data_IF_373990210016
#
_entry.id   IF_373990210016
#
_cell.length_a   1.000
_cell.length_b   1.000
_cell.length_c   1.000
_cell.angle_alpha   90.00
_cell.angle_beta   90.00
_cell.angle_gamma   90.00
#
_symmetry.space_group_name_H-M   'P 1'
#
loop_
_entity.id
_entity.type
_entity.pdbx_description
1 polymer ?
#
# COMPACT_ATOMS: atom_id res chain seq x y z
N UNK A 1 -26.63 1.26 -21.19
CA UNK A 1 -26.51 -0.20 -19.89
C UNK A 1 -26.01 -0.29 -18.83
N UNK A 2 -25.70 0.42 -17.91
CA UNK A 2 -25.11 0.53 -16.71
C UNK A 2 -25.23 -0.86 -15.72
N UNK A 3 -23.77 -1.56 -16.37
CA UNK A 3 -23.82 -2.48 -15.04
C UNK A 3 -23.91 -2.15 -13.52
N UNK A 4 -25.31 -2.15 -13.03
CA UNK A 4 -25.78 -2.31 -11.74
C UNK A 4 -24.64 -3.15 -10.58
N UNK A 5 -23.59 -2.83 -10.41
CA UNK A 5 -23.09 -4.03 -9.47
C UNK A 5 -21.82 -3.62 -9.35
N UNK A 6 -21.51 -3.84 -8.49
CA UNK A 6 -20.30 -2.85 -7.76
C UNK A 6 -19.13 -4.69 -8.08
N UNK A 7 -18.10 -4.53 -9.10
CA UNK A 7 -17.11 -5.56 -9.12
C UNK A 7 -16.22 -5.57 -7.89
N UNK A 8 -16.46 -6.81 -8.05
CA UNK A 8 -15.07 -7.40 -6.51
C UNK A 8 -14.34 -8.50 -7.50
N UNK A 9 -13.15 -8.64 -6.90
CA UNK A 9 -11.71 -9.60 -7.67
C UNK A 9 -11.49 -10.10 -6.44
N UNK A 10 -11.92 -11.19 -6.32
CA UNK A 10 -11.12 -11.97 -5.04
C UNK A 10 -9.56 -13.03 -5.73
N UNK A 11 -8.66 -12.93 -5.02
CA UNK A 11 -7.63 -14.18 -5.41
C UNK A 11 -6.95 -14.69 -4.43
N UNK A 12 -7.69 -15.42 -4.04
CA UNK A 12 -6.62 -16.71 -3.05
C UNK A 12 -5.67 -17.58 -3.43
N UNK A 13 -4.13 -17.15 -3.03
CA UNK A 13 -3.04 -18.66 -3.37
C UNK A 13 -2.55 -19.25 -1.63
N UNK A 14 -2.59 -20.48 -2.16
CA UNK A 14 -2.23 -21.22 -0.91
C UNK A 14 -0.88 -22.22 -1.53
N UNK A 15 0.12 -22.63 -0.33
CA UNK A 15 0.70 -23.56 -0.79
C UNK A 15 1.86 -23.63 -2.03
N UNK A 16 2.04 -22.25 -2.46
CA UNK A 16 3.01 -22.32 -4.23
C UNK A 16 4.51 -22.85 -4.01
N UNK A 17 4.75 -23.49 -4.77
CA UNK A 17 6.35 -23.58 -4.82
C UNK A 17 6.66 -23.23 -6.63
N UNK A 18 7.33 -21.70 -6.66
CA UNK A 18 7.52 -21.64 -7.95
C UNK A 18 8.58 -20.36 -8.68
N UNK A 19 9.42 -20.41 -9.47
CA UNK A 19 10.74 -19.38 -9.75
C UNK A 19 9.93 -17.87 -9.32
N UNK A 20 8.78 -17.42 -10.05
CA UNK A 20 8.08 -16.77 -10.16
C UNK A 20 6.41 -16.39 -10.39
N UNK A 21 6.03 -15.50 -9.93
CA UNK A 21 4.74 -15.14 -10.00
C UNK A 21 4.12 -13.93 -10.18
N UNK A 22 3.66 -13.25 -11.13
CA UNK A 22 3.17 -12.14 -11.71
C UNK A 22 1.59 -12.29 -11.30
N UNK A 23 0.92 -10.83 -10.66
CA UNK A 23 -0.57 -10.62 -10.37
C UNK A 23 -0.64 -9.03 -10.94
N UNK A 24 -1.66 -9.35 -12.28
CA UNK A 24 -1.90 -7.58 -12.64
C UNK A 24 -3.86 -7.92 -12.07
N UNK A 25 -3.86 -6.83 -11.82
CA UNK A 25 -5.49 -6.61 -11.61
C UNK A 25 -5.46 -4.95 -11.73
N UNK A 26 -6.43 -4.58 -12.74
CA UNK A 26 -6.64 -3.38 -13.64
C UNK A 26 -8.44 -3.09 -14.05
N UNK A 27 -8.58 -2.09 -13.33
CA UNK A 27 -9.91 -0.96 -13.15
C UNK A 27 -9.70 -0.18 -14.61
N UNK A 28 -11.19 0.02 -14.95
CA UNK A 28 -11.31 1.34 -15.87
C UNK A 28 -12.01 2.60 -14.90
N UNK A 29 -13.03 2.43 -15.01
CA UNK A 29 -13.91 3.36 -14.66
C UNK A 29 -15.24 2.40 -13.41
N UNK A 30 -15.00 2.90 -12.54
CA UNK A 30 -16.17 2.18 -11.64
C UNK A 30 -16.90 3.64 -10.47
N UNK A 31 -17.67 2.95 -10.37
CA UNK A 31 -18.49 3.90 -9.00
C UNK A 31 -19.08 3.05 -8.71
N UNK A 32 -19.44 3.68 -7.22
CA UNK A 32 -19.85 2.87 -6.16
C UNK A 32 -18.96 2.10 -4.74
N UNK A 33 -19.03 0.90 -4.87
CA UNK A 33 -18.09 -0.06 -3.43
C UNK A 33 -17.36 -1.18 -4.60
N UNK A 34 -16.24 -1.15 -5.58
CA UNK A 34 -15.86 -1.56 -6.29
C UNK A 34 -14.54 -2.48 -5.14
N UNK A 35 -14.59 -4.12 -4.75
CA UNK A 35 -13.42 -4.71 -4.01
C UNK A 35 -12.56 -5.13 -5.14
N UNK A 36 -11.62 -5.35 -4.40
CA UNK A 36 -9.94 -5.87 -4.42
C UNK A 36 -9.67 -6.57 -3.55
N UNK A 37 -9.46 -7.88 -3.02
CA UNK A 37 -9.06 -8.86 -1.93
C UNK A 37 -8.52 -9.65 -2.92
N UNK A 38 -6.91 -9.83 -2.30
CA UNK A 38 -5.94 -10.27 -3.01
C UNK A 38 -5.12 -11.02 -1.61
N UNK A 39 -5.45 -12.60 -0.94
CA UNK A 39 -4.82 -13.49 -0.03
C UNK A 39 -3.89 -14.51 -0.40
N UNK A 40 -2.86 -14.02 -0.09
CA UNK A 40 -1.89 -15.31 -0.12
C UNK A 40 -1.12 -15.76 1.36
N UNK A 41 -1.23 -17.45 1.64
CA UNK A 41 -0.36 -17.90 2.79
C UNK A 41 0.73 -18.72 2.44
N UNK A 42 1.63 -19.27 2.99
CA UNK A 42 2.78 -20.06 3.04
C UNK A 42 2.75 -20.06 1.54
N UNK A 43 3.45 -19.15 0.82
CA UNK A 43 4.02 -19.37 -0.47
C UNK A 43 5.68 -19.16 -0.42
N UNK A 44 6.50 -20.08 -1.21
CA UNK A 44 7.90 -19.86 -1.50
C UNK A 44 8.19 -19.01 -2.95
N UNK A 45 8.68 -18.31 -3.54
CA UNK A 45 9.38 -17.86 -4.70
C UNK A 45 10.55 -17.27 -5.07
N UNK A 46 10.84 -17.19 -6.18
CA UNK A 46 11.97 -16.39 -6.08
C UNK A 46 11.61 -15.24 -6.23
N UNK A 47 10.46 -14.85 -7.17
CA UNK A 47 10.26 -13.31 -7.42
C UNK A 47 8.65 -13.52 -7.37
N UNK A 48 7.81 -12.04 -6.59
CA UNK A 48 6.21 -11.97 -6.71
C UNK A 48 6.26 -10.56 -7.11
N UNK A 49 5.97 -10.22 -8.15
CA UNK A 49 5.10 -8.85 -8.36
C UNK A 49 3.53 -8.85 -8.57
N UNK A 50 3.11 -8.18 -7.42
CA UNK A 50 1.74 -7.72 -7.57
C UNK A 50 1.42 -6.11 -8.16
N UNK A 51 0.26 -5.74 -8.78
CA UNK A 51 -0.13 -4.93 -9.51
C UNK A 51 -1.37 -4.73 -9.38
N UNK A 52 -2.08 -3.57 -8.46
CA UNK A 52 -3.29 -3.18 -8.27
C UNK A 52 -3.07 -1.62 -8.98
N UNK A 53 -4.36 -1.70 -10.08
CA UNK A 53 -4.37 -0.45 -10.48
C UNK A 53 -5.97 0.21 -10.97
N UNK A 54 -6.37 1.73 -10.56
CA UNK A 54 -7.57 2.04 -11.03
C UNK A 54 -7.48 2.95 -11.66
N UNK A 55 -8.30 3.70 -12.45
CA UNK A 55 -8.22 4.56 -13.57
C UNK A 55 -8.86 5.63 -13.10
N UNK A 56 -10.47 5.23 -13.06
CA UNK A 56 -11.49 6.36 -12.52
C UNK A 56 -12.28 5.52 -11.27
N UNK A 57 -12.30 5.90 -10.37
CA UNK A 57 -13.21 5.44 -9.12
C UNK A 57 -14.01 6.76 -8.64
N UNK A 58 -15.16 6.27 -8.38
CA UNK A 58 -16.00 7.15 -7.07
C UNK A 58 -16.78 6.49 -6.30
N UNK A 59 -16.92 6.80 -5.41
CA UNK A 59 -17.16 5.92 -3.81
C UNK A 59 -16.55 5.54 -2.65
N UNK A 60 -16.49 4.41 -2.40
CA UNK A 60 -15.64 3.87 -1.67
C UNK A 60 -15.22 2.53 -2.16
N UNK A 61 -14.13 2.26 -3.26
CA UNK A 61 -13.67 1.49 -3.62
C UNK A 61 -12.36 0.79 -2.55
N UNK A 62 -12.37 -0.38 -1.82
CA UNK A 62 -11.55 -1.09 -1.30
C UNK A 62 -10.56 -1.96 -1.69
N UNK A 63 -9.45 -1.25 -1.53
CA UNK A 63 -8.61 -2.93 -1.68
C UNK A 63 -7.37 -3.42 -0.83
N UNK A 64 -7.74 -4.44 -0.50
CA UNK A 64 -7.15 -5.56 0.58
C UNK A 64 -5.93 -6.65 -0.26
N UNK A 65 -4.76 -6.24 0.52
CA UNK A 65 -3.76 -7.07 0.08
C UNK A 65 -3.18 -7.35 1.40
N UNK A 66 -3.38 -8.95 1.93
CA UNK A 66 -2.97 -9.89 2.97
C UNK A 66 -2.18 -10.91 2.63
N UNK A 67 -1.02 -10.70 2.88
CA UNK A 67 0.19 -11.95 2.83
C UNK A 67 0.85 -12.80 4.15
N UNK A 68 0.93 -13.82 3.78
CA UNK A 68 1.23 -14.22 5.77
C UNK A 68 2.04 -15.43 5.06
N UNK A 69 3.05 -15.85 5.76
CA UNK A 69 4.51 -16.96 5.91
C UNK A 69 4.88 -17.34 4.53
N UNK A 70 5.32 -16.02 4.15
CA UNK A 70 6.24 -16.06 2.39
C UNK A 70 7.68 -15.85 3.12
N UNK A 71 8.14 -16.55 2.03
CA UNK A 71 9.84 -16.43 1.96
C UNK A 71 10.32 -16.28 0.36
N UNK A 72 10.39 -15.27 -0.10
CA UNK A 72 11.13 -14.80 -1.14
C UNK A 72 12.43 -14.46 -1.18
N UNK A 73 13.41 -14.20 -2.85
CA UNK A 73 14.05 -13.43 -3.15
C UNK A 73 13.79 -11.96 -3.15
N UNK A 74 12.46 -11.15 -3.68
CA UNK A 74 12.14 -10.16 -3.95
C UNK A 74 10.16 -10.19 -4.12
N UNK A 75 9.59 -9.07 -3.40
CA UNK A 75 8.23 -9.00 -3.50
C UNK A 75 8.56 -7.57 -3.81
N UNK A 76 7.87 -6.93 -4.82
CA UNK A 76 7.40 -6.20 -5.24
C UNK A 76 5.38 -5.77 -5.33
N UNK A 77 5.38 -5.02 -4.79
CA UNK A 77 3.74 -4.73 -4.43
C UNK A 77 3.67 -3.42 -5.21
N UNK A 78 2.42 -3.35 -6.14
CA UNK A 78 2.40 -1.45 -6.02
C UNK A 78 1.11 -1.56 -6.47
N UNK A 79 0.29 -0.66 -5.77
CA UNK A 79 -1.04 0.19 -5.82
C UNK A 79 -1.12 1.27 -6.55
N UNK A 80 -1.96 1.40 -7.36
CA UNK A 80 -2.09 3.06 -7.88
C UNK A 80 -3.67 3.43 -8.14
N UNK A 81 -3.63 4.43 -8.27
CA UNK A 81 -5.31 4.87 -8.71
C UNK A 81 -4.48 6.42 -9.35
N UNK A 82 -5.27 7.24 -10.87
CA UNK A 82 -5.21 7.90 -11.08
C UNK A 82 -6.22 8.71 -10.82
N UNK A 83 -7.62 8.16 -10.72
CA UNK A 83 -8.72 9.82 -10.18
C UNK A 83 -9.50 9.05 -9.01
N UNK A 84 -9.43 9.52 -8.02
CA UNK A 84 -10.52 8.89 -7.18
C UNK A 84 -11.00 9.88 -6.11
N UNK A 85 -12.58 9.44 -5.88
CA UNK A 85 -13.37 10.93 -5.52
C UNK A 85 -14.00 9.42 -4.19
N UNK A 86 -14.11 10.57 -2.98
CA UNK A 86 -15.00 9.57 -2.20
C UNK A 86 -13.88 9.03 -0.83
N UNK A 87 -14.02 7.70 -0.46
CA UNK A 87 -13.68 7.15 0.69
C UNK A 87 -13.21 5.97 0.06
N UNK A 88 -11.66 5.88 -0.46
CA UNK A 88 -10.96 4.58 -0.87
C UNK A 88 -10.66 4.43 0.33
N UNK A 89 -10.02 3.10 0.49
CA UNK A 89 -9.20 2.59 1.26
C UNK A 89 -8.58 1.56 0.92
N UNK A 90 -7.18 1.23 1.12
CA UNK A 90 -5.94 0.68 0.95
C UNK A 90 -5.40 -0.07 2.17
N UNK A 91 -5.73 -1.23 2.80
CA UNK A 91 -5.11 -2.19 3.42
C UNK A 91 -4.06 -2.94 2.90
N UNK A 92 -3.00 -2.84 3.15
CA UNK A 92 -1.99 -3.89 2.93
C UNK A 92 -1.00 -4.55 4.21
N UNK A 93 -1.38 -5.90 4.13
CA UNK A 93 -1.19 -6.45 5.73
C UNK A 93 0.05 -7.62 5.08
N UNK A 94 1.31 -7.58 5.62
CA UNK A 94 2.40 -8.84 5.36
C UNK A 94 2.55 -8.47 7.25
N UNK A 95 3.06 -10.37 7.12
CA UNK A 95 2.91 -11.19 8.39
C UNK A 95 3.89 -12.10 7.99
N UNK A 96 5.05 -12.26 9.39
CA UNK A 96 5.80 -13.60 9.45
C UNK A 96 6.12 -14.02 7.43
N UNK A 97 7.16 -12.83 7.15
CA UNK A 97 7.78 -12.64 5.49
C UNK A 97 9.20 -13.12 5.97
N UNK A 98 9.71 -13.56 5.32
CA UNK A 98 11.43 -13.49 5.22
C UNK A 98 11.88 -13.29 3.59
N UNK A 99 12.37 -12.04 3.12
CA UNK A 99 12.92 -11.88 1.97
C UNK A 99 14.02 -11.12 2.12
N UNK A 100 14.56 -11.02 0.64
CA UNK A 100 15.81 -10.16 0.38
C UNK A 100 15.48 -8.63 0.31
N UNK A 101 14.39 -8.89 -0.77
CA UNK A 101 13.87 -7.09 -0.89
C UNK A 101 12.21 -7.22 -0.71
N UNK A 102 12.12 -6.33 0.00
CA UNK A 102 10.83 -5.15 0.16
C UNK A 102 10.56 -4.17 -0.84
N UNK A 103 10.07 -4.22 -1.99
CA UNK A 103 9.49 -3.10 -2.44
C UNK A 103 7.85 -2.92 -2.35
N UNK A 104 7.25 -1.84 -1.67
CA UNK A 104 5.81 -1.43 -1.47
C UNK A 104 5.61 -0.43 -1.74
N UNK A 105 4.69 0.19 -2.96
CA UNK A 105 4.17 1.47 -3.54
C UNK A 105 2.95 1.56 -3.51
N UNK A 106 2.22 2.45 -3.18
CA UNK A 106 1.03 3.04 -2.94
C UNK A 106 1.22 4.52 -3.66
N UNK A 107 0.63 4.46 -4.51
CA UNK A 107 0.30 5.90 -5.30
C UNK A 107 -0.85 6.43 -5.68
N UNK A 108 -1.58 7.71 -5.33
CA UNK A 108 -2.80 8.57 -6.30
C UNK A 108 -2.22 9.72 -7.33
N UNK A 109 -2.76 9.68 -8.45
CA UNK A 109 -3.23 10.93 -8.74
C UNK A 109 -3.97 12.12 -8.59
N UNK A 110 -4.79 12.13 -8.65
CA UNK A 110 -5.93 13.09 -8.10
C UNK A 110 -6.66 11.95 -7.17
N UNK A 111 -6.58 12.48 -6.01
CA UNK A 111 -7.86 12.39 -4.89
C UNK A 111 -8.05 12.95 -4.15
N UNK A 112 -9.70 12.87 -3.74
CA UNK A 112 -10.74 14.31 -3.31
C UNK A 112 -11.24 13.31 -2.14
N UNK A 113 -11.86 13.72 -1.04
CA UNK A 113 -12.69 13.14 -0.14
C UNK A 113 -11.45 12.44 1.34
N UNK A 114 -12.09 11.54 1.53
CA UNK A 114 -11.25 10.77 2.68
C UNK A 114 -10.69 9.56 2.03
N UNK A 115 -9.38 9.40 1.66
CA UNK A 115 -8.73 8.29 1.36
C UNK A 115 -8.16 7.85 2.51
N UNK A 116 -8.13 6.69 2.62
CA UNK A 116 -7.46 5.91 3.68
C UNK A 116 -6.16 5.04 3.35
N UNK A 117 -5.24 4.96 3.38
CA UNK A 117 -3.96 4.17 3.58
C UNK A 117 -3.62 3.12 4.90
N UNK A 118 -3.76 1.98 4.84
CA UNK A 118 -3.01 1.23 6.01
C UNK A 118 -2.09 0.43 5.78
N UNK A 119 -1.07 0.51 6.08
CA UNK A 119 0.25 -0.46 6.13
C UNK A 119 0.55 -1.47 7.29
N UNK A 120 0.61 -2.24 7.53
CA UNK A 120 0.85 -3.24 8.85
C UNK A 120 2.25 -4.20 8.34
N UNK A 121 3.18 -4.25 9.26
CA UNK A 121 3.85 -4.81 8.29
C UNK A 121 4.87 -5.89 9.90
N UNK A 122 4.39 -7.10 9.66
CA UNK A 122 4.76 -7.35 11.33
C UNK A 122 5.54 -9.01 11.36
N UNK A 123 6.21 -9.40 11.91
CA UNK A 123 7.45 -10.16 12.10
C UNK A 123 8.03 -10.50 10.57
N UNK A 124 8.96 -9.94 10.38
CA UNK A 124 9.30 -9.14 9.14
C UNK A 124 10.87 -9.38 9.43
N UNK A 125 11.93 -10.41 8.72
CA UNK A 125 13.27 -10.45 8.39
C UNK A 125 13.39 -10.02 6.65
N UNK A 126 14.23 -9.26 6.54
CA UNK A 126 14.45 -8.57 4.80
C UNK A 126 15.95 -8.10 5.44
N UNK A 127 16.65 -8.12 4.20
CA UNK A 127 18.11 -7.27 3.55
C UNK A 127 17.43 -5.83 3.63
N UNK A 128 16.15 -5.31 2.67
CA UNK A 128 15.70 -3.95 2.14
C UNK A 128 14.68 -3.89 1.92
N UNK A 129 13.95 -2.92 3.33
CA UNK A 129 12.57 -2.67 2.67
C UNK A 129 12.54 -1.19 2.31
N UNK A 130 12.11 -0.87 0.89
CA UNK A 130 11.64 0.15 0.58
C UNK A 130 9.83 0.31 0.58
N UNK A 131 9.65 1.25 1.47
CA UNK A 131 8.04 2.05 1.25
C UNK A 131 8.09 2.90 0.27
N UNK A 132 6.90 3.51 -0.48
CA UNK A 132 6.87 5.00 -0.97
C UNK A 132 5.36 5.26 -0.99
N UNK A 133 4.50 5.62 -0.36
CA UNK A 133 3.32 6.34 -0.44
C UNK A 133 3.50 8.09 -0.75
N UNK A 134 2.47 8.27 -1.75
CA UNK A 134 2.91 9.57 -2.42
C UNK A 134 1.23 9.46 -3.02
N UNK A 135 1.23 11.13 -3.12
CA UNK A 135 0.13 11.63 -3.92
C UNK A 135 0.08 12.93 -4.31
N UNK A 136 -0.30 13.26 -5.42
CA UNK A 136 0.30 14.45 -6.78
C UNK A 136 -0.81 15.59 -6.08
N UNK A 137 -2.15 15.30 -6.66
CA UNK A 137 -3.09 16.15 -5.84
C UNK A 137 -4.01 15.36 -5.11
N UNK A 138 -4.21 16.21 -3.61
CA UNK A 138 -4.93 15.61 -2.25
C UNK A 138 -5.81 16.54 -2.11
N UNK A 139 -6.81 16.23 -1.55
CA UNK A 139 -8.21 17.63 -0.99
C UNK A 139 -9.27 16.41 -0.13
N UNK A 140 -9.22 17.25 0.45
CA UNK A 140 -9.92 16.94 1.84
C UNK A 140 -8.90 15.77 2.86
N UNK A 141 -9.15 15.02 3.60
CA UNK A 141 -8.90 14.64 4.71
C UNK A 141 -8.01 13.24 4.63
N UNK A 142 -6.91 13.04 3.72
CA UNK A 142 -6.21 11.73 3.56
C UNK A 142 -5.62 11.26 4.57
N UNK A 143 -6.09 9.92 4.88
CA UNK A 143 -5.15 9.75 6.03
C UNK A 143 -4.36 8.43 6.17
N UNK A 144 -3.22 8.30 6.08
CA UNK A 144 -2.23 7.37 6.48
C UNK A 144 -1.51 6.97 7.24
N UNK A 145 -1.50 5.34 7.49
CA UNK A 145 -1.04 4.75 8.93
C UNK A 145 -0.12 3.95 8.55
N UNK A 146 1.04 3.81 9.18
CA UNK A 146 2.01 2.69 8.64
C UNK A 146 2.83 1.78 10.24
N UNK A 147 2.46 0.75 10.39
CA UNK A 147 2.68 0.44 11.60
C UNK A 147 3.65 -0.73 10.98
N UNK A 148 4.39 -0.83 11.66
CA UNK A 148 5.87 -1.71 11.75
C UNK A 148 6.45 -2.32 13.43
N UNK A 149 5.93 -3.93 13.11
CA UNK A 149 6.32 -4.27 14.23
C UNK A 149 6.74 -5.87 14.17
N UNK A 150 8.15 -6.28 15.15
CA UNK A 150 9.15 -7.17 15.36
C UNK A 150 9.65 -6.79 13.76
N UNK A 151 10.44 -5.94 13.49
CA UNK A 151 11.16 -5.97 12.63
C UNK A 151 13.06 -6.04 12.65
N UNK A 152 13.06 -6.90 11.72
CA UNK A 152 14.93 -7.24 11.60
C UNK A 152 15.17 -6.78 10.22
N UNK A 153 15.75 -5.52 10.21
CA UNK A 153 15.79 -5.14 8.55
C UNK A 153 17.87 -4.26 8.67
N UNK A 154 18.24 -4.94 7.44
CA UNK A 154 19.42 -4.24 7.28
C UNK A 154 19.26 -2.79 6.70
N UNK A 155 18.18 -2.13 5.82
CA UNK A 155 18.14 -1.21 5.55
C UNK A 155 16.85 -0.80 5.46
N UNK A 156 15.98 0.37 6.01
CA UNK A 156 14.60 0.92 5.64
C UNK A 156 14.92 2.40 4.98
N UNK A 157 14.00 1.98 3.66
CA UNK A 157 13.83 3.35 2.98
C UNK A 157 12.47 3.51 2.81
N UNK A 158 11.99 4.63 3.55
CA UNK A 158 10.66 4.88 3.78
C UNK A 158 10.39 6.66 3.40
N UNK A 159 9.77 6.40 2.33
CA UNK A 159 9.10 7.89 1.47
C UNK A 159 7.61 8.10 2.09
N UNK A 160 7.22 9.11 2.33
CA UNK A 160 5.93 9.87 2.35
C UNK A 160 5.80 11.06 1.46
N UNK A 161 5.76 11.48 0.42
CA UNK A 161 5.13 12.35 -0.18
C UNK A 161 4.18 12.77 -0.95
N UNK A 162 4.10 14.28 -0.78
CA UNK A 162 2.60 15.07 -1.75
C UNK A 162 2.82 16.21 -2.32
N UNK A 163 2.75 16.64 -3.87
CA UNK A 163 2.81 17.99 -4.26
C UNK A 163 1.84 18.58 -4.23
N UNK A 164 0.51 18.94 -4.39
CA UNK A 164 -0.42 19.75 -4.05
C UNK A 164 -1.50 18.94 -2.88
N UNK A 165 -1.69 19.51 -1.47
CA UNK A 165 -2.34 19.27 -0.11
C UNK A 165 -3.38 20.03 -0.35
N UNK A 166 -4.44 20.44 -0.16
CA UNK A 166 -5.71 21.03 0.45
C UNK A 166 -6.52 20.13 1.80
N UNK A 167 -6.59 20.95 2.87
CA UNK A 167 -7.17 20.34 3.98
C UNK A 167 -6.68 19.85 4.61
N UNK A 168 -6.32 18.26 5.63
CA UNK A 168 -6.16 18.23 6.57
C UNK A 168 -5.53 16.36 6.58
N UNK A 169 -4.38 16.22 5.53
CA UNK A 169 -3.90 15.13 5.65
C UNK A 169 -3.03 14.59 7.13
N UNK A 170 -3.05 13.50 7.35
CA UNK A 170 -3.09 12.45 8.80
C UNK A 170 -1.85 11.47 8.17
N UNK A 171 -0.39 11.36 8.86
CA UNK A 171 0.53 10.80 8.37
C UNK A 171 0.91 10.15 9.69
N UNK A 172 0.70 8.50 10.29
CA UNK A 172 1.05 8.19 11.47
C UNK A 172 1.98 6.97 11.02
N UNK A 173 3.46 6.74 11.92
CA UNK A 173 4.09 5.89 11.70
C UNK A 173 4.97 5.61 12.95
N UNK A 174 4.53 4.13 13.28
CA UNK A 174 4.36 3.43 14.35
C UNK A 174 5.76 2.49 14.15
N UNK A 175 6.88 2.43 14.79
CA UNK A 175 7.86 1.35 14.81
C UNK A 175 7.86 0.61 16.04
N UNK A 176 7.77 -0.27 16.68
CA UNK A 176 7.84 -1.53 17.85
C UNK A 176 8.92 -2.53 17.37
N UNK A 177 9.85 -2.88 18.52
CA UNK A 177 10.62 -3.78 18.42
C UNK A 177 11.36 -4.24 16.71
N UNK A 178 12.38 -3.03 16.24
CA UNK A 178 12.70 -2.95 15.40
C UNK A 178 14.00 -3.19 15.93
N UNK A 179 15.07 -3.71 15.08
CA UNK A 179 16.59 -4.09 14.61
C UNK A 179 16.82 -3.59 13.44
N UNK A 180 17.78 -2.69 13.34
CA UNK A 180 17.74 -2.07 11.87
C UNK A 180 19.33 -1.02 11.78
N UNK A 181 19.93 -1.55 10.71
CA UNK A 181 21.36 -1.39 10.27
C UNK A 181 20.76 0.27 10.09
N UNK A 182 19.82 0.35 9.31
CA UNK A 182 20.20 2.24 8.61
C UNK A 182 18.72 2.51 8.56
N UNK A 183 18.11 3.39 8.89
CA UNK A 183 17.16 3.94 8.93
C UNK A 183 17.37 5.26 7.98
N UNK A 184 16.44 5.06 6.52
CA UNK A 184 16.17 6.52 5.59
C UNK A 184 14.92 7.22 5.74
N UNK A 185 14.41 8.18 6.41
CA UNK A 185 13.19 8.82 6.64
C UNK A 185 12.93 10.15 5.33
N UNK A 186 12.28 10.23 4.37
CA UNK A 186 12.04 11.09 3.79
C UNK A 186 10.29 11.64 3.80
N UNK A 187 9.82 12.59 4.53
CA UNK A 187 8.32 12.97 4.33
C UNK A 187 8.66 14.49 3.65
N UNK A 188 8.05 14.24 3.07
CA UNK A 188 7.52 15.79 1.97
C UNK A 188 6.21 16.62 1.57
N UNK A 189 6.12 17.57 1.24
CA UNK A 189 4.99 17.77 0.65
C UNK A 189 5.51 19.80 0.15
N UNK A 190 4.62 19.61 -1.08
CA UNK A 190 5.22 20.97 -2.38
C UNK A 190 4.44 22.43 -1.88
N UNK A 191 3.23 21.86 -2.08
CA UNK A 191 1.84 22.95 -1.98
C UNK A 191 1.01 22.83 -1.27
N UNK A 192 0.75 23.75 0.00
CA UNK A 192 -0.18 23.04 1.46
C UNK A 192 -1.50 24.33 1.65
N UNK A 193 -2.57 24.06 1.52
CA UNK A 193 -3.64 24.68 2.05
C UNK A 193 -4.31 23.99 3.30
N UNK A 194 -3.79 24.54 4.76
CA UNK A 194 -4.39 23.38 5.98
C UNK A 194 -3.30 22.88 6.58
N UNK A 195 -3.97 21.74 7.71
CA UNK A 195 -2.95 21.66 8.90
C UNK A 195 -2.43 20.29 8.80
N UNK A 196 -1.27 19.48 7.83
CA UNK A 196 -0.89 18.78 7.89
C UNK A 196 -0.28 18.26 9.28
N UNK A 197 -0.51 16.73 9.67
CA UNK A 197 -0.35 16.33 10.92
C UNK A 197 0.74 15.03 10.70
N UNK A 198 1.92 14.98 10.90
CA UNK A 198 2.59 14.24 11.01
C UNK A 198 3.16 13.60 11.94
N UNK A 199 2.68 12.02 12.59
CA UNK A 199 3.34 11.68 13.75
C UNK A 199 4.56 10.59 13.50
N UNK A 200 5.39 10.11 14.37
CA UNK A 200 6.69 9.44 14.39
C UNK A 200 6.66 9.18 15.80
N UNK A 201 6.20 7.70 16.17
CA UNK A 201 6.64 6.93 17.31
C UNK A 201 7.53 5.71 17.30
#
# INVERSE_FOLDING_TARGET
MERSGFPETSIQLSKINLGLLVLVVSGMEQSGFPETSIQMSKINLGLLVLVVSGMEQSGFPETSIQLSKINLGLLVLVVSGMEQSGFPETSIQLSKINLGLLVLVVSGMEQSGFPETSIQLSKINLGLLVLVVSGMEQSGFPETSIQLSKINLGLLVLVVSGMERSGFPETSIQMSKINLGLLVLVVSGMERSGFPETSIQ
#
